data_IF_003737057110
#
_entry.id   IF_003737057110
#
_cell.length_a   1.000
_cell.length_b   1.000
_cell.length_c   1.000
_cell.angle_alpha   90.00
_cell.angle_beta   90.00
_cell.angle_gamma   90.00
#
_symmetry.space_group_name_H-M   'P 1'
#
loop_
_entity.id
_entity.type
_entity.pdbx_description
1 polymer ?
#
# COMPACT_ATOMS: atom_id res chain seq x y z
N UNK A 1 28.48 11.98 1.38
CA UNK A 1 26.89 11.76 1.59
C UNK A 1 25.92 11.79 0.78
N UNK A 2 25.23 10.25 0.38
CA UNK A 2 24.55 10.38 -0.88
C UNK A 2 23.29 10.57 -0.86
N UNK A 3 23.26 11.88 -1.46
CA UNK A 3 21.81 12.24 -1.68
C UNK A 3 21.04 11.18 -2.19
N UNK A 4 19.99 11.17 -1.20
CA UNK A 4 18.11 10.92 -1.35
C UNK A 4 17.73 10.46 -2.58
N UNK A 5 17.75 8.82 -3.10
CA UNK A 5 17.17 8.42 -3.64
C UNK A 5 15.60 8.07 -3.39
N UNK A 6 14.35 8.79 -2.61
CA UNK A 6 13.60 8.49 -2.44
C UNK A 6 12.38 8.04 -3.62
N UNK A 7 12.80 6.56 -4.16
CA UNK A 7 11.92 5.93 -5.05
C UNK A 7 10.94 5.34 -4.11
N UNK A 8 9.94 4.01 -4.52
CA UNK A 8 8.91 3.59 -4.20
C UNK A 8 9.66 3.59 -2.10
N UNK A 9 10.21 3.63 -1.91
CA UNK A 9 10.75 3.06 -0.27
C UNK A 9 10.19 4.34 0.27
N UNK A 10 10.57 5.62 -0.49
CA UNK A 10 10.03 7.17 0.42
C UNK A 10 8.87 6.87 0.97
N UNK A 11 8.32 6.58 -0.19
CA UNK A 11 6.62 6.63 0.43
C UNK A 11 6.15 5.76 1.10
N UNK A 12 6.87 4.68 1.39
CA UNK A 12 6.61 3.45 2.28
C UNK A 12 7.46 3.22 3.50
N UNK A 13 8.59 3.91 3.41
CA UNK A 13 8.86 4.40 5.00
C UNK A 13 8.24 5.54 5.45
N UNK A 14 7.76 6.57 4.92
CA UNK A 14 6.77 7.91 5.31
C UNK A 14 5.28 7.16 5.78
N UNK A 15 4.80 6.13 5.08
CA UNK A 15 3.76 5.79 5.39
C UNK A 15 3.90 4.35 6.58
N UNK A 16 4.88 3.95 6.62
CA UNK A 16 5.36 3.10 7.89
C UNK A 16 5.54 3.84 9.07
N UNK A 17 6.41 4.89 9.10
CA UNK A 17 6.69 5.72 10.36
C UNK A 17 5.03 6.29 10.80
N UNK A 18 4.47 6.42 10.04
CA UNK A 18 3.00 7.17 10.41
C UNK A 18 1.84 6.47 10.84
N UNK A 19 2.07 4.97 10.86
CA UNK A 19 1.62 4.15 11.24
C UNK A 19 1.96 3.21 12.63
N UNK A 20 3.27 3.10 12.79
CA UNK A 20 4.03 3.22 14.07
C UNK A 20 3.70 4.23 14.91
N UNK A 21 3.50 5.38 14.48
CA UNK A 21 3.34 6.58 15.47
C UNK A 21 1.78 6.08 15.98
N UNK A 22 0.85 5.90 15.47
CA UNK A 22 -0.92 4.82 15.47
C UNK A 22 -0.43 3.80 16.42
N UNK A 23 0.82 3.40 16.68
CA UNK A 23 0.78 2.20 17.88
C UNK A 23 0.70 0.50 16.67
N UNK A 24 0.69 0.97 15.34
CA UNK A 24 0.66 -0.21 14.37
C UNK A 24 2.06 -0.69 14.58
N UNK A 25 2.58 -2.21 14.36
CA UNK A 25 3.56 -3.00 13.87
C UNK A 25 3.79 -3.10 12.58
N UNK A 26 4.64 -2.29 11.71
CA UNK A 26 4.48 -2.47 10.34
C UNK A 26 5.54 -3.46 10.02
N UNK A 27 5.47 -4.15 8.33
CA UNK A 27 6.63 -4.64 8.02
C UNK A 27 6.31 -4.59 6.46
N UNK A 28 7.84 -3.83 5.84
CA UNK A 28 7.60 -3.62 4.55
C UNK A 28 8.66 -4.75 3.95
N UNK A 29 7.52 -5.51 2.57
CA UNK A 29 8.32 -6.58 2.00
C UNK A 29 7.69 -6.22 0.90
N UNK A 30 9.40 -6.24 0.27
CA UNK A 30 10.36 -5.85 -0.75
C UNK A 30 9.87 -7.27 -1.97
N UNK A 31 9.31 -6.81 -2.77
CA UNK A 31 9.07 -8.24 -3.97
C UNK A 31 9.80 -7.93 -5.23
N UNK A 32 9.97 -8.65 -6.03
CA UNK A 32 10.66 -8.77 -7.43
C UNK A 32 9.45 -7.96 -8.41
N UNK A 33 10.64 -7.05 -8.95
CA UNK A 33 10.27 -6.21 -9.84
C UNK A 33 10.02 -5.14 -9.52
N UNK A 34 10.64 -4.16 -7.98
CA UNK A 34 10.73 -3.15 -7.40
C UNK A 34 9.09 -2.44 -6.49
N UNK A 35 8.58 -3.57 -6.31
CA UNK A 35 7.28 -3.62 -5.54
C UNK A 35 7.66 -3.27 -3.78
N UNK A 36 6.96 -2.82 -3.43
CA UNK A 36 7.08 -2.76 -1.79
C UNK A 36 5.49 -3.13 -1.35
N UNK A 37 5.16 -4.12 -0.76
CA UNK A 37 4.27 -4.21 -0.10
C UNK A 37 4.08 -4.19 1.36
N UNK A 38 3.07 -3.08 2.49
CA UNK A 38 3.40 -2.97 3.47
C UNK A 38 2.04 -3.51 4.39
N UNK A 39 2.77 -4.49 5.12
CA UNK A 39 1.77 -5.15 6.17
C UNK A 39 2.04 -4.47 7.41
N UNK A 40 0.72 -4.12 7.84
CA UNK A 40 0.74 -3.71 9.27
C UNK A 40 -0.44 -3.95 10.27
N UNK A 41 -0.09 -4.05 11.42
CA UNK A 41 -0.84 -5.27 12.50
C UNK A 41 -1.22 -4.16 13.92
N UNK A 42 -2.23 -3.60 14.28
CA UNK A 42 -2.06 -3.21 15.31
C UNK A 42 -3.84 -2.23 15.96
N UNK A 43 -3.78 -3.07 17.31
CA UNK A 43 -4.75 -2.91 18.07
C UNK A 43 -6.33 -4.06 17.72
N UNK A 44 -7.24 -3.47 16.71
CA UNK A 44 -8.12 -4.20 16.07
C UNK A 44 -8.57 -4.04 14.48
N UNK A 45 -7.12 -3.59 13.89
CA UNK A 45 -7.21 -3.41 12.65
C UNK A 45 -5.82 -3.71 11.64
N UNK A 46 -6.19 -4.88 10.86
CA UNK A 46 -4.72 -5.37 10.38
C UNK A 46 -5.04 -5.04 8.87
N UNK A 47 -3.92 -4.07 8.03
CA UNK A 47 -4.32 -3.66 6.77
C UNK A 47 -3.11 -4.03 5.75
N UNK A 48 -3.08 -3.48 4.16
CA UNK A 48 -2.35 -4.29 3.30
C UNK A 48 -2.44 -3.04 2.36
N UNK A 49 -1.14 -2.17 2.32
CA UNK A 49 -0.32 -1.25 1.04
C UNK A 49 0.17 -1.90 0.33
N UNK A 50 0.03 -1.74 -1.25
CA UNK A 50 0.75 -2.17 -2.40
C UNK A 50 0.91 -1.04 -2.65
N UNK A 51 2.36 -0.60 -2.56
CA UNK A 51 3.52 0.70 -2.85
C UNK A 51 3.92 0.37 -4.21
N UNK A 52 3.15 0.43 -5.57
CA UNK A 52 3.73 0.07 -6.61
C UNK A 52 4.89 1.32 -7.17
N UNK A 53 5.94 1.38 -7.61
CA UNK A 53 6.83 2.27 -8.04
C UNK A 53 6.50 2.63 -9.56
N UNK A 54 7.01 3.60 -9.97
CA UNK A 54 6.77 4.81 -10.99
C UNK A 54 5.87 4.09 -12.21
N UNK A 55 6.68 2.85 -12.92
CA UNK A 55 5.92 1.96 -13.90
C UNK A 55 4.80 0.88 -13.80
N UNK A 56 5.09 1.14 -12.71
CA UNK A 56 3.16 0.37 -11.99
C UNK A 56 2.12 0.86 -11.99
N UNK A 57 1.42 2.11 -12.53
CA UNK A 57 0.37 3.23 -11.89
C UNK A 57 -0.61 2.04 -11.61
N UNK A 58 -0.96 0.85 -12.05
CA UNK A 58 -2.31 0.21 -12.28
C UNK A 58 -2.43 -0.81 -10.88
N UNK A 59 -3.71 -0.69 -10.77
CA UNK A 59 -3.57 -1.65 -9.80
C UNK A 59 -4.94 -2.38 -10.04
N UNK A 60 -4.57 -4.04 -10.15
CA UNK A 60 -5.31 -5.04 -10.92
C UNK A 60 -6.18 -5.76 -9.82
N UNK A 61 -6.67 -6.99 -9.91
CA UNK A 61 -7.53 -7.43 -9.27
C UNK A 61 -6.84 -8.56 -8.19
N UNK A 62 -5.69 -9.10 -9.32
CA UNK A 62 -4.66 -9.86 -8.49
C UNK A 62 -4.09 -9.40 -7.09
N UNK A 63 -3.91 -7.40 -6.86
CA UNK A 63 -4.06 -7.59 -5.76
C UNK A 63 -4.84 -7.07 -4.65
N UNK A 64 -5.96 -6.92 -5.50
CA UNK A 64 -6.77 -7.10 -4.39
C UNK A 64 -7.46 -8.21 -3.70
N UNK A 65 -7.17 -9.03 -4.69
CA UNK A 65 -7.58 -10.62 -4.10
C UNK A 65 -6.14 -10.82 -2.89
N UNK A 66 -5.21 -10.77 -2.98
CA UNK A 66 -4.26 -10.59 -2.28
C UNK A 66 -4.10 -10.05 -1.17
N UNK A 67 -4.73 -8.71 -1.07
CA UNK A 67 -4.99 -8.06 0.21
C UNK A 67 -6.08 -8.38 0.84
N UNK A 68 -7.41 -9.32 0.30
CA UNK A 68 -8.34 -9.86 0.82
C UNK A 68 -7.96 -11.13 1.38
N UNK A 69 -6.94 -11.76 1.05
CA UNK A 69 -6.73 -13.39 1.52
C UNK A 69 -5.78 -13.29 2.69
N UNK A 70 -4.86 -12.29 2.48
CA UNK A 70 -3.96 -11.90 3.99
C UNK A 70 -4.49 -11.02 4.87
N UNK A 71 -5.40 -10.17 4.60
CA UNK A 71 -6.61 -10.15 5.29
C UNK A 71 -7.21 -11.04 6.35
N UNK A 72 -7.59 -11.93 5.37
CA UNK A 72 -8.56 -13.42 6.15
C UNK A 72 -7.81 -14.05 6.88
N UNK A 73 -6.63 -14.40 6.53
CA UNK A 73 -5.47 -15.12 7.19
C UNK A 73 -5.22 -14.69 8.58
N UNK A 74 -5.20 -13.48 8.45
CA UNK A 74 -4.79 -12.38 9.77
C UNK A 74 -6.20 -11.90 10.30
N UNK A 75 -6.89 -12.87 10.26
CA UNK A 75 -8.68 -12.07 11.07
C UNK A 75 -8.84 -10.75 10.79
N UNK A 76 -8.62 -10.32 9.94
CA UNK A 76 -8.78 -8.51 9.62
C UNK A 76 -9.06 -7.80 8.38
N UNK A 77 -9.55 -6.39 8.58
CA UNK A 77 -10.40 -5.97 7.78
C UNK A 77 -9.61 -5.65 6.58
N UNK A 78 -10.20 -5.96 4.86
CA UNK A 78 -9.26 -5.27 3.65
C UNK A 78 -9.08 -4.09 3.71
N UNK A 79 -7.68 -3.19 4.04
CA UNK A 79 -7.74 -2.02 3.39
C UNK A 79 -6.72 -1.90 2.00
N UNK A 80 -6.77 -1.35 1.15
CA UNK A 80 -6.01 -1.14 0.29
C UNK A 80 -5.29 0.41 0.08
N UNK A 81 -4.26 0.91 0.30
CA UNK A 81 -3.77 1.85 0.53
C UNK A 81 -2.86 2.38 -0.86
N UNK A 82 -2.94 3.13 -2.03
CA UNK A 82 -2.12 3.36 -3.05
C UNK A 82 -2.17 5.02 -3.27
N UNK A 83 -1.01 5.42 -4.02
CA UNK A 83 -0.87 6.82 -4.65
C UNK A 83 -1.74 7.39 -4.83
N UNK A 84 -2.22 8.33 -4.48
CA UNK A 84 -3.55 9.22 -5.52
C UNK A 84 -3.41 9.01 -7.17
N UNK A 85 -2.20 8.97 -7.78
CA UNK A 85 -2.14 8.65 -9.30
C UNK A 85 -2.56 7.49 -9.44
N UNK A 86 -2.53 6.50 -8.90
CA UNK A 86 -2.95 5.04 -8.94
C UNK A 86 -4.42 4.75 -9.60
N UNK A 87 -4.13 3.93 -10.92
CA UNK A 87 -5.78 3.93 -11.38
C UNK A 87 -6.23 2.42 -11.53
N UNK A 88 -6.64 2.27 -11.31
CA UNK A 88 -7.34 1.02 -10.37
C UNK A 88 -8.50 0.21 -11.64
N UNK A 89 -7.87 -0.85 -12.34
CA UNK A 89 -8.46 -1.20 -13.41
C UNK A 89 -10.35 -1.83 -13.34
N UNK A 90 -11.07 -1.64 -14.20
CA UNK A 90 -12.20 -2.11 -13.80
C UNK A 90 -12.66 -3.07 -13.25
N UNK A 91 -12.19 -4.30 -13.12
CA UNK A 91 -12.16 -5.97 -12.09
C UNK A 91 -11.93 -5.50 -10.92
N UNK A 92 -10.73 -4.18 -10.95
CA UNK A 92 -10.30 -4.20 -9.00
C UNK A 92 -11.61 -2.96 -8.66
N UNK A 93 -12.12 -2.22 -9.15
CA UNK A 93 -12.90 -1.46 -8.81
C UNK A 93 -13.99 -2.59 -8.79
N UNK A 94 -14.33 -3.31 -9.20
CA UNK A 94 -15.53 -4.15 -8.83
C UNK A 94 -15.10 -4.95 -7.75
N UNK A 95 -13.82 -5.42 -7.15
CA UNK A 95 -13.27 -6.14 -6.87
C UNK A 95 -13.44 -5.81 -5.04
N UNK A 96 -12.67 -4.44 -4.68
CA UNK A 96 -13.15 -3.63 -3.87
C UNK A 96 -14.35 -3.75 -3.15
N UNK A 97 -15.76 -2.95 -4.51
CA UNK A 97 -17.16 -2.92 -3.66
C UNK A 97 -17.27 -4.20 -3.13
N UNK A 98 -17.33 -5.14 -4.23
CA UNK A 98 -17.78 -6.78 -3.82
C UNK A 98 -17.43 -7.00 -2.80
N UNK A 99 -15.75 -7.01 -2.19
CA UNK A 99 -15.57 -7.75 -0.78
C UNK A 99 -14.97 -6.88 -0.10
N UNK A 100 -15.77 -5.66 0.17
CA UNK A 100 -15.83 -4.31 0.97
C UNK A 100 -14.37 -4.37 1.23
N UNK A 101 -13.18 -3.84 0.61
CA UNK A 101 -11.92 -3.15 0.56
C UNK A 101 -12.12 -1.51 0.91
N UNK A 102 -11.72 -1.51 1.79
CA UNK A 102 -11.46 0.07 2.01
C UNK A 102 -10.27 0.42 0.62
N UNK A 103 -10.85 1.52 0.25
CA UNK A 103 -9.57 2.15 -0.33
C UNK A 103 -9.21 3.56 0.05
N UNK A 104 -7.76 3.94 0.53
CA UNK A 104 -7.50 4.89 0.92
C UNK A 104 -6.35 5.49 -0.23
N UNK A 105 -6.22 6.58 -0.62
CA UNK A 105 -5.21 7.44 -1.48
C UNK A 105 -4.14 8.05 -0.66
N UNK A 106 -3.32 7.74 -0.60
CA UNK A 106 -1.42 8.35 -0.46
C UNK A 106 -1.14 9.45 -1.04
N UNK A 107 -0.72 10.55 -0.51
CA UNK A 107 0.02 11.89 -1.30
C UNK A 107 0.93 11.68 -2.07
N UNK A 108 0.84 11.31 -3.44
CA UNK A 108 1.95 11.59 -4.42
C UNK A 108 3.31 12.80 -3.79
N UNK A 109 4.06 12.04 -3.46
CA UNK A 109 5.16 13.06 -2.87
C UNK A 109 5.82 13.77 -4.44
N UNK A 110 5.44 14.67 -5.15
CA UNK A 110 5.99 15.54 -5.73
C UNK A 110 7.67 16.02 -5.27
N UNK A 111 8.55 15.60 -5.80
CA UNK A 111 9.87 16.42 -5.22
C UNK A 111 9.51 17.97 -4.50
N UNK A 112 10.39 17.58 -3.69
CA UNK A 112 10.67 18.97 -3.06
C UNK A 112 12.12 19.19 -3.71
N UNK A 113 11.61 20.37 -4.63
CA UNK A 113 12.62 21.34 -5.10
C UNK A 113 12.67 21.75 -3.89
N UNK A 114 14.69 22.17 -4.01
CA UNK A 114 15.49 22.40 -3.35
C UNK A 114 16.63 21.97 -3.81
#
# INVERSE_FOLDING_TARGET
MSSGEEGPRGLAHWFKTRLEARGYRVRIVKRRGGMLDILAVGGDRVFIAVVRGRRKRKVTARDIRRVVETARYLSARPVLAVPRGAVLTREARRLVRKLGVELRRLPTRRRGGG
#
